data_IF_231793763212
#
_entry.id   IF_231793763212
#
_cell.length_a   1.000
_cell.length_b   1.000
_cell.length_c   1.000
_cell.angle_alpha   90.00
_cell.angle_beta   90.00
_cell.angle_gamma   90.00
#
_symmetry.space_group_name_H-M   'P 1'
#
loop_
_entity.id
_entity.type
_entity.pdbx_description
1 polymer ?
#
# COMPACT_ATOMS: atom_id res chain seq x y z
N UNK A 1 -19.49 -7.47 11.46
CA UNK A 1 -18.76 -7.56 10.43
C UNK A 1 -18.83 -7.89 9.18
N UNK A 2 -18.32 -6.62 8.23
CA UNK A 2 -18.86 -6.77 7.08
C UNK A 2 -18.15 -8.04 6.37
N UNK A 3 -19.08 -8.50 5.40
CA UNK A 3 -18.76 -9.80 4.50
C UNK A 3 -17.55 -9.53 3.68
N UNK A 4 -17.01 -10.91 3.12
CA UNK A 4 -15.85 -10.55 2.91
C UNK A 4 -16.41 -10.97 0.69
N UNK A 5 -15.85 -10.83 0.34
CA UNK A 5 -16.35 -10.27 -1.36
C UNK A 5 -15.33 -11.52 -1.75
N UNK A 6 -16.73 -12.78 -2.38
CA UNK A 6 -15.91 -14.00 -2.44
C UNK A 6 -16.82 -14.26 -4.22
N UNK A 7 -17.00 -13.54 -5.00
CA UNK A 7 -17.51 -13.04 -6.39
C UNK A 7 -16.17 -12.75 -6.96
N UNK A 8 -16.01 -12.90 -8.04
CA UNK A 8 -15.26 -12.23 -9.08
C UNK A 8 -16.21 -10.51 -10.02
N UNK A 9 -15.39 -9.82 -9.50
CA UNK A 9 -15.65 -8.74 -10.04
C UNK A 9 -15.65 -8.47 -11.58
N UNK A 10 -17.31 -8.43 -12.15
CA UNK A 10 -17.12 -7.86 -14.09
C UNK A 10 -16.33 -6.47 -13.63
N UNK A 11 -14.94 -6.85 -14.00
CA UNK A 11 -14.24 -5.66 -14.12
C UNK A 11 -13.61 -5.29 -15.48
N UNK A 12 -14.25 -5.73 -16.52
CA UNK A 12 -14.15 -5.25 -17.83
C UNK A 12 -14.97 -4.07 -18.33
N UNK A 13 -15.50 -3.30 -17.04
CA UNK A 13 -16.51 -2.38 -17.28
C UNK A 13 -16.07 -1.36 -16.19
N UNK A 14 -14.68 -1.65 -15.53
CA UNK A 14 -14.69 -0.59 -14.40
C UNK A 14 -13.34 -0.60 -14.36
N UNK A 15 -12.47 0.48 -13.25
CA UNK A 15 -10.99 0.68 -13.65
C UNK A 15 -10.73 0.02 -12.67
N UNK A 16 -9.55 -0.59 -12.00
CA UNK A 16 -9.06 -0.84 -10.96
C UNK A 16 -8.01 -0.06 -10.13
N UNK A 17 -7.97 0.61 -9.30
CA UNK A 17 -7.12 1.50 -8.26
C UNK A 17 -6.29 1.34 -7.50
N UNK A 18 -4.82 1.46 -7.29
CA UNK A 18 -4.18 0.35 -6.41
C UNK A 18 -3.57 2.04 -5.87
N UNK A 19 -4.30 2.28 -5.16
CA UNK A 19 -3.74 3.16 -4.24
C UNK A 19 -2.20 3.04 -3.44
N UNK A 20 -1.39 2.42 -3.92
CA UNK A 20 -0.08 1.81 -3.56
C UNK A 20 0.38 2.29 -2.12
N UNK A 21 0.67 1.85 -1.29
CA UNK A 21 1.02 2.11 0.20
C UNK A 21 2.91 2.14 0.23
N UNK A 22 3.64 3.22 0.49
CA UNK A 22 5.02 2.77 0.72
C UNK A 22 5.51 1.72 0.96
N UNK A 23 6.76 1.29 0.62
CA UNK A 23 7.49 0.29 1.40
C UNK A 23 6.48 -1.52 1.50
N UNK A 24 5.34 -1.53 0.77
CA UNK A 24 4.49 -2.84 0.76
C UNK A 24 4.94 -3.26 -0.30
N UNK A 25 6.02 -3.70 -1.05
CA UNK A 25 5.86 -5.12 -1.89
C UNK A 25 5.98 -3.85 -3.07
N UNK A 26 5.49 -2.91 -3.45
CA UNK A 26 4.61 -2.06 -4.52
C UNK A 26 5.54 -2.27 -5.89
N UNK A 27 6.97 -2.18 -5.57
CA UNK A 27 8.05 -2.36 -6.65
C UNK A 27 8.17 -3.81 -7.95
N UNK A 28 7.55 -4.43 -6.80
CA UNK A 28 7.37 -6.01 -6.84
C UNK A 28 5.83 -6.40 -7.44
N UNK A 29 4.81 -5.71 -6.89
CA UNK A 29 3.48 -5.66 -7.71
C UNK A 29 3.34 -5.13 -9.13
N UNK A 30 4.36 -3.76 -9.45
CA UNK A 30 4.05 -3.03 -10.70
C UNK A 30 5.41 -4.09 -11.67
N UNK A 31 6.07 -4.60 -11.28
CA UNK A 31 7.04 -5.30 -12.40
C UNK A 31 6.10 -6.75 -12.58
N UNK A 32 5.68 -7.61 -11.72
CA UNK A 32 3.93 -8.35 -12.25
C UNK A 32 3.01 -7.68 -12.81
N UNK A 33 2.59 -6.75 -12.56
CA UNK A 33 1.61 -5.94 -13.25
C UNK A 33 2.20 -5.63 -14.60
N UNK A 34 3.52 -4.93 -15.10
CA UNK A 34 4.10 -4.56 -15.98
C UNK A 34 3.99 -6.35 -17.18
N UNK A 35 4.41 -7.33 -16.58
CA UNK A 35 4.57 -8.76 -16.95
C UNK A 35 2.73 -8.76 -17.42
N UNK A 36 2.03 -8.72 -16.50
CA UNK A 36 0.62 -9.33 -16.78
C UNK A 36 -0.16 -8.53 -18.26
N UNK A 37 0.17 -6.98 -17.85
CA UNK A 37 -0.23 -5.91 -18.85
C UNK A 37 -0.08 -7.11 -20.16
N UNK A 38 1.20 -7.18 -20.31
CA UNK A 38 1.95 -7.78 -21.86
C UNK A 38 0.97 -9.15 -22.62
N UNK A 39 0.61 -10.01 -21.53
CA UNK A 39 0.40 -11.21 -21.47
C UNK A 39 -1.66 -11.02 -21.50
N UNK A 40 -1.83 -10.13 -20.79
CA UNK A 40 -3.33 -10.50 -20.49
C UNK A 40 -3.95 -9.05 -21.28
N UNK A 41 -3.19 -8.29 -21.84
CA UNK A 41 -3.33 -6.90 -22.86
C UNK A 41 -4.38 -6.17 -22.24
N UNK A 42 -4.33 -5.80 -20.83
CA UNK A 42 -4.90 -4.54 -20.34
C UNK A 42 -3.92 -3.24 -20.03
N UNK A 43 -4.55 -1.96 -19.85
CA UNK A 43 -4.06 -1.11 -19.92
C UNK A 43 -3.25 -0.75 -18.42
N UNK A 44 -1.53 -0.31 -18.33
CA UNK A 44 -1.55 -0.17 -16.81
C UNK A 44 -1.18 1.45 -16.86
N UNK A 45 -1.74 2.58 -15.78
CA UNK A 45 -1.10 3.33 -16.22
C UNK A 45 -0.44 3.63 -14.49
N UNK A 46 0.69 4.08 -14.65
CA UNK A 46 1.61 4.51 -13.30
C UNK A 46 1.97 5.25 -12.91
N UNK A 47 1.63 6.43 -11.90
CA UNK A 47 1.67 7.46 -11.98
C UNK A 47 3.19 7.14 -10.59
N UNK A 48 4.25 7.91 -10.92
CA UNK A 48 5.57 7.96 -10.07
C UNK A 48 6.29 8.90 -10.69
N UNK A 49 5.83 9.81 -9.49
CA UNK A 49 6.43 11.39 -9.68
C UNK A 49 7.39 11.70 -8.36
N UNK A 50 8.15 12.70 -8.35
CA UNK A 50 9.04 13.19 -7.39
C UNK A 50 7.98 14.03 -6.53
N UNK A 51 8.11 13.92 -4.93
CA UNK A 51 7.42 14.59 -4.41
C UNK A 51 5.62 14.65 -4.83
N UNK A 52 5.03 13.66 -5.09
CA UNK A 52 3.31 13.20 -4.95
C UNK A 52 2.69 13.69 -4.17
N UNK A 53 1.81 15.00 -4.31
CA UNK A 53 0.84 14.76 -3.13
C UNK A 53 -0.19 13.38 -3.11
N UNK A 54 0.13 12.73 -1.97
CA UNK A 54 -0.93 11.99 -1.65
C UNK A 54 -2.42 12.17 -1.10
N UNK A 55 -2.07 13.54 -0.01
CA UNK A 55 -3.28 14.08 0.52
C UNK A 55 -3.64 15.13 -0.42
N UNK A 56 -5.04 15.93 -0.56
CA UNK A 56 -5.57 16.11 -1.69
C UNK A 56 -6.35 17.08 -1.44
N UNK A 57 -6.70 18.31 -1.54
CA UNK A 57 -7.88 19.40 -1.90
C UNK A 57 -8.89 19.04 -2.34
N UNK A 58 -10.19 19.34 -2.12
CA UNK A 58 -11.46 18.65 -2.83
C UNK A 58 -11.52 18.93 -4.38
N UNK A 59 -10.78 19.90 -4.85
CA UNK A 59 -10.79 20.35 -6.16
C UNK A 59 -9.80 19.07 -6.82
N UNK A 60 -8.63 18.92 -6.44
CA UNK A 60 -7.42 18.09 -6.91
C UNK A 60 -8.43 16.89 -6.50
N UNK A 61 -9.25 16.46 -5.94
CA UNK A 61 -9.97 15.13 -5.40
C UNK A 61 -10.99 15.00 -6.68
N UNK A 62 -11.60 16.10 -6.80
CA UNK A 62 -12.60 15.72 -7.98
C UNK A 62 -11.49 15.38 -9.54
N UNK A 63 -11.13 16.57 -9.92
CA UNK A 63 -9.85 16.25 -10.95
C UNK A 63 -9.24 14.47 -10.79
N UNK A 64 -9.11 13.93 -9.81
CA UNK A 64 -8.19 12.53 -9.88
C UNK A 64 -10.02 11.58 -9.99
N UNK A 65 -10.58 12.08 -9.64
CA UNK A 65 -11.70 10.82 -9.54
C UNK A 65 -12.13 10.92 -10.96
N UNK A 66 -12.66 11.91 -11.87
CA UNK A 66 -12.59 11.78 -12.95
C UNK A 66 -11.58 11.33 -13.98
N UNK A 67 -10.42 12.06 -14.05
CA UNK A 67 -9.36 11.34 -14.64
C UNK A 67 -9.41 10.22 -14.56
N UNK A 68 -9.59 9.20 -13.67
CA UNK A 68 -9.30 7.80 -13.37
C UNK A 68 -10.44 7.36 -14.19
N UNK A 69 -11.88 7.84 -14.14
CA UNK A 69 -13.00 7.33 -14.70
C UNK A 69 -12.75 7.61 -16.35
N UNK A 70 -11.91 8.82 -16.57
CA UNK A 70 -11.72 8.77 -18.19
C UNK A 70 -10.24 7.41 -18.62
N UNK A 71 -9.95 6.93 -17.86
CA UNK A 71 -9.36 5.76 -18.21
C UNK A 71 -10.06 4.91 -19.29
N UNK A 72 -10.56 5.16 -19.96
CA UNK A 72 -11.90 3.96 -20.48
C UNK A 72 -11.83 2.46 -19.94
N UNK A 73 -12.50 1.49 -19.93
CA UNK A 73 -12.92 0.41 -19.31
C UNK A 73 -11.11 -0.53 -19.51
N UNK A 74 -10.83 -1.63 -18.98
CA UNK A 74 -9.73 -2.74 -18.52
C UNK A 74 -8.54 -1.51 -18.41
N UNK A 75 -8.38 -0.99 -17.72
CA UNK A 75 -7.41 -0.20 -17.09
C UNK A 75 -6.97 -0.74 -15.85
N UNK A 76 -5.73 -0.56 -15.04
CA UNK A 76 -5.22 -0.45 -13.73
C UNK A 76 -4.21 0.76 -13.55
N UNK A 77 -5.28 1.82 -12.73
CA UNK A 77 -4.11 2.80 -12.17
C UNK A 77 -3.55 2.57 -10.65
N UNK A 78 -1.98 3.10 -10.86
CA UNK A 78 -1.57 2.88 -9.71
C UNK A 78 -0.96 4.07 -9.38
N UNK A 79 -0.99 4.62 -8.08
CA UNK A 79 -0.44 5.62 -7.34
C UNK A 79 -0.36 6.11 -6.36
N UNK A 80 0.75 5.97 -5.31
CA UNK A 80 0.56 6.67 -4.31
C UNK A 80 -0.64 7.61 -3.98
N UNK A 81 -1.69 7.53 -2.95
CA UNK A 81 -2.55 8.40 -3.29
C UNK A 81 -3.74 7.62 -1.92
N UNK A 82 -4.06 8.73 -0.86
CA UNK A 82 -5.19 8.15 -0.13
C UNK A 82 -6.22 8.42 -0.12
N UNK A 83 -7.23 7.06 0.46
CA UNK A 83 -7.98 6.83 -0.53
C UNK A 83 -9.45 8.13 -0.55
N UNK A 84 -9.60 7.91 -1.50
CA UNK A 84 -11.03 8.93 -2.33
C UNK A 84 -11.97 8.73 -2.00
N UNK A 85 -13.00 9.06 -1.64
CA UNK A 85 -14.91 8.90 -1.55
C UNK A 85 -15.43 9.51 -2.94
N UNK A 86 -15.10 8.58 -3.98
CA UNK A 86 -15.70 8.77 -5.56
C UNK A 86 -17.34 9.54 -5.29
N UNK A 87 -17.81 8.92 -4.42
CA UNK A 87 -19.75 9.21 -4.46
C UNK A 87 -20.11 11.03 -4.26
N UNK A 88 -18.53 11.28 -3.29
CA UNK A 88 -18.66 12.58 -3.14
C UNK A 88 -18.75 13.87 -4.08
N UNK A 89 -18.30 12.95 -5.12
CA UNK A 89 -17.88 13.99 -6.43
C UNK A 89 -19.08 13.69 -7.60
N UNK A 90 -20.37 12.46 -7.37
CA UNK A 90 -21.32 12.47 -8.40
C UNK A 90 -20.14 11.00 -9.14
N UNK A 91 -19.15 10.56 -8.96
CA UNK A 91 -18.32 9.58 -9.72
C UNK A 91 -18.56 8.47 -9.40
N UNK A 92 -18.62 7.39 -10.54
CA UNK A 92 -18.73 5.73 -10.30
C UNK A 92 -17.49 5.35 -9.65
N UNK A 93 -17.59 4.03 -8.52
CA UNK A 93 -16.91 3.79 -7.68
C UNK A 93 -15.35 3.20 -8.58
N UNK A 94 -14.26 2.86 -8.36
CA UNK A 94 -13.00 2.21 -9.51
C UNK A 94 -13.47 0.58 -8.47
N UNK A 95 -12.32 -0.20 -8.90
CA UNK A 95 -12.24 -1.23 -8.00
C UNK A 95 -10.80 -1.15 -7.24
N UNK A 96 -11.17 -0.84 -5.87
CA UNK A 96 -10.28 -0.74 -4.94
C UNK A 96 -9.48 -2.15 -4.60
N UNK A 97 -8.05 -2.23 -5.08
CA UNK A 97 -7.12 -3.09 -4.27
C UNK A 97 -6.15 -2.41 -3.83
N UNK A 98 -4.96 -3.18 -2.77
CA UNK A 98 -4.30 -2.70 -2.01
C UNK A 98 -3.04 -4.01 -1.67
N UNK A 99 -2.11 -3.83 -0.67
CA UNK A 99 -1.48 -4.63 -0.60
C UNK A 99 -0.65 -3.82 0.55
N UNK A 100 -0.70 -4.74 1.99
CA UNK A 100 -0.10 -4.21 3.11
C UNK A 100 1.15 -5.01 3.63
N UNK A 101 1.73 -4.36 4.73
CA UNK A 101 2.95 -5.16 5.21
C UNK A 101 3.00 -4.91 6.87
N UNK A 102 3.67 -6.00 7.35
CA UNK A 102 3.50 -5.51 9.20
C UNK A 102 4.26 -4.15 9.43
N UNK A 103 3.87 -3.61 10.08
CA UNK A 103 3.81 -2.39 10.64
C UNK A 103 5.29 -1.86 10.63
N UNK A 104 6.28 -2.69 12.08
CA UNK A 104 7.10 -2.41 12.11
C UNK A 104 8.36 -2.77 11.28
N UNK A 105 7.98 -3.94 10.32
CA UNK A 105 8.86 -4.11 9.07
C UNK A 105 8.74 -2.87 7.83
N UNK A 106 7.84 -2.65 7.82
CA UNK A 106 7.52 -1.39 6.65
C UNK A 106 8.06 -0.28 7.09
N UNK A 107 8.16 0.24 8.89
CA UNK A 107 8.70 1.65 9.04
C UNK A 107 10.32 0.93 9.36
N UNK A 108 10.77 -0.05 9.69
CA UNK A 108 12.31 -0.17 8.98
C UNK A 108 12.79 0.31 7.83
N UNK A 109 11.67 -0.81 6.74
CA UNK A 109 12.23 -0.76 5.25
C UNK A 109 11.92 0.92 5.05
N UNK A 110 11.54 1.74 5.49
CA UNK A 110 10.78 2.86 5.06
C UNK A 110 11.94 3.76 5.67
N UNK A 111 12.24 3.59 6.63
CA UNK A 111 13.64 4.73 7.65
C UNK A 111 14.77 4.55 7.08
N UNK A 112 15.46 3.69 6.13
CA UNK A 112 16.43 3.13 5.76
C UNK A 112 16.69 3.59 4.53
N UNK A 113 15.36 3.21 3.48
CA UNK A 113 14.93 4.08 2.60
C UNK A 113 15.02 4.91 2.07
N UNK A 114 14.50 6.06 2.89
CA UNK A 114 14.38 7.77 2.86
C UNK A 114 15.75 7.99 3.33
N UNK A 115 16.89 7.40 4.15
CA UNK A 115 17.92 7.74 3.84
C UNK A 115 19.05 7.60 2.99
N UNK A 116 18.87 6.47 2.49
CA UNK A 116 20.14 5.49 1.67
C UNK A 116 19.43 5.01 0.10
N UNK A 117 18.02 4.86 0.08
CA UNK A 117 17.58 4.84 -0.92
C UNK A 117 17.05 3.55 -1.40
N UNK A 118 17.33 2.98 -2.88
CA UNK A 118 17.06 0.99 -3.30
C UNK A 118 18.71 0.88 -3.18
N UNK A 119 18.84 -0.26 -3.23
CA UNK A 119 20.37 -1.31 -3.54
C UNK A 119 20.64 -1.53 -5.33
N UNK A 120 19.40 -1.38 -5.81
CA UNK A 120 19.81 -1.57 -7.33
C UNK A 120 20.20 -0.08 -7.81
N UNK A 121 20.62 1.03 -6.74
CA UNK A 121 21.25 2.45 -7.86
C UNK A 121 22.32 2.88 -6.73
N UNK A 122 22.67 2.24 -5.83
CA UNK A 122 23.93 2.46 -4.65
C UNK A 122 23.33 3.83 -3.76
N UNK A 123 21.89 3.90 -3.67
CA UNK A 123 21.20 5.03 -3.42
C UNK A 123 21.83 6.55 -3.84
N UNK A 124 21.95 6.53 -5.10
CA UNK A 124 21.55 7.48 -6.32
C UNK A 124 20.71 8.28 -6.56
N UNK A 125 19.14 7.58 -6.26
CA UNK A 125 17.92 8.33 -6.69
C UNK A 125 17.68 8.69 -5.79
N UNK A 126 18.39 8.49 -4.49
CA UNK A 126 17.62 9.15 -3.01
C UNK A 126 17.67 10.77 -3.37
N UNK A 127 18.89 11.39 -4.10
CA UNK A 127 19.11 12.72 -4.18
C UNK A 127 17.44 13.74 -5.10
N UNK A 128 17.12 13.55 -5.95
CA UNK A 128 15.43 13.68 -6.41
C UNK A 128 14.88 13.34 -5.67
N UNK A 129 14.52 12.23 -5.14
CA UNK A 129 13.26 11.57 -4.30
C UNK A 129 13.46 12.10 -2.86
N UNK A 130 14.59 12.66 -2.41
CA UNK A 130 15.06 12.47 -0.88
C UNK A 130 13.97 14.15 -0.25
N UNK A 131 13.14 12.89 0.49
CA UNK A 131 12.42 14.20 1.20
C UNK A 131 13.52 14.97 2.16
N UNK A 132 12.87 15.99 2.18
CA UNK A 132 13.63 17.22 3.14
C UNK A 132 13.89 16.58 4.36
N UNK A 133 15.03 16.13 4.89
CA UNK A 133 15.31 15.53 6.19
C UNK A 133 16.20 16.28 6.52
N UNK A 134 16.40 16.68 7.62
CA UNK A 134 17.77 17.77 8.17
C UNK A 134 19.06 16.89 8.73
N UNK A 135 20.13 17.65 8.33
CA UNK A 135 21.18 16.57 8.31
C UNK A 135 21.07 15.86 9.88
N UNK A 136 20.69 16.20 10.69
CA UNK A 136 20.55 15.60 11.68
C UNK A 136 20.09 13.51 12.16
N UNK A 137 18.44 13.98 11.72
CA UNK A 137 17.98 12.81 11.12
C UNK A 137 18.32 12.31 10.06
N UNK A 138 19.13 12.73 9.14
CA UNK A 138 19.62 11.86 7.97
C UNK A 138 20.38 10.98 8.69
N UNK A 139 21.68 11.44 9.58
CA UNK A 139 22.69 10.52 10.15
C UNK A 139 22.24 9.56 11.43
N UNK A 140 21.26 9.74 11.89
CA UNK A 140 20.52 9.35 13.17
C UNK A 140 20.48 8.01 13.30
N UNK A 141 21.08 6.68 13.66
CA UNK A 141 20.54 5.33 13.38
C UNK A 141 19.40 5.27 14.10
N UNK A 142 18.95 4.01 13.33
CA UNK A 142 17.41 3.61 13.67
C UNK A 142 17.25 3.26 15.38
N UNK A 143 18.01 2.47 15.89
CA UNK A 143 18.11 2.08 17.02
C UNK A 143 18.35 3.05 17.89
N UNK A 144 19.04 3.78 17.63
CA UNK A 144 19.34 6.15 18.47
C UNK A 144 17.96 6.28 18.60
N UNK A 145 17.77 6.43 17.39
CA UNK A 145 16.07 7.04 16.80
C UNK A 145 15.24 6.64 17.95
N UNK A 146 14.57 4.72 18.37
CA UNK A 146 14.29 4.32 18.80
C UNK A 146 14.21 4.49 20.49
N UNK A 147 15.84 4.31 21.13
CA UNK A 147 16.02 4.39 22.08
C UNK A 147 15.35 5.37 23.36
N UNK A 148 15.79 6.73 22.21
CA UNK A 148 15.46 7.93 22.96
C UNK A 148 14.38 8.17 22.77
N UNK A 149 13.42 8.39 21.79
CA UNK A 149 11.37 8.12 22.43
C UNK A 149 11.27 7.75 20.73
N UNK A 150 10.59 6.74 20.95
CA UNK A 150 10.17 5.80 20.09
C UNK A 150 9.01 6.05 19.43
N UNK A 151 7.95 6.90 20.00
CA UNK A 151 6.83 7.69 19.84
C UNK A 151 7.13 8.72 18.74
N UNK A 152 8.27 9.61 18.92
CA UNK A 152 8.78 10.88 18.42
C UNK A 152 9.18 10.06 17.23
N UNK A 153 10.37 9.43 17.28
CA UNK A 153 10.72 8.55 16.10
C UNK A 153 9.71 8.18 14.84
N UNK A 154 9.15 7.46 15.33
CA UNK A 154 7.91 6.94 14.55
C UNK A 154 7.01 8.06 14.04
N UNK A 155 6.49 9.12 14.61
CA UNK A 155 5.66 9.90 14.21
C UNK A 155 6.54 11.14 12.95
N UNK A 156 7.82 11.70 13.54
CA UNK A 156 8.75 12.08 12.60
C UNK A 156 9.23 11.46 11.02
N UNK A 157 9.35 9.64 11.35
CA UNK A 157 9.74 9.31 10.46
C UNK A 157 9.02 8.91 9.54
N UNK A 158 7.77 8.64 9.38
CA UNK A 158 7.15 7.45 8.65
C UNK A 158 5.78 8.49 8.03
N UNK A 159 5.54 8.04 6.96
CA UNK A 159 4.17 8.44 6.54
C UNK A 159 3.57 6.90 6.86
N UNK A 160 2.22 7.31 7.67
CA UNK A 160 1.27 6.13 8.42
C UNK A 160 0.50 5.30 6.97
N UNK A 161 0.18 4.29 7.14
CA UNK A 161 -0.82 3.09 6.41
C UNK A 161 -1.73 3.50 6.04
N UNK A 162 -2.55 3.89 7.34
CA UNK A 162 -3.66 4.47 7.49
C UNK A 162 -4.30 5.41 7.01
N UNK A 163 -3.67 6.39 6.62
CA UNK A 163 -3.77 7.77 5.69
C UNK A 163 -4.23 6.97 4.41
N UNK A 164 -3.40 6.06 4.00
CA UNK A 164 -4.23 5.11 2.75
C UNK A 164 -5.27 5.31 2.84
N UNK A 165 -5.78 4.18 3.46
CA UNK A 165 -7.08 3.75 3.67
C UNK A 165 -8.00 4.62 4.63
N UNK A 166 -7.78 5.70 5.49
CA UNK A 166 -8.71 6.80 6.30
C UNK A 166 -9.27 7.56 5.34
N UNK A 167 -8.21 8.01 4.30
CA UNK A 167 -8.82 9.07 3.37
C UNK A 167 -8.09 10.61 3.30
N UNK A 168 -8.95 11.30 2.72
CA UNK A 168 -8.78 12.81 2.57
C UNK A 168 -9.00 13.65 3.37
N UNK A 169 -9.37 13.23 5.04
CA UNK A 169 -10.00 14.00 5.69
C UNK A 169 -8.71 14.14 6.45
N UNK A 170 -8.54 15.63 7.52
CA UNK A 170 -7.31 16.22 8.10
C UNK A 170 -7.24 15.35 9.53
N UNK A 171 -8.36 14.57 9.94
CA UNK A 171 -8.13 13.81 11.31
C UNK A 171 -7.65 12.47 10.56
N UNK A 172 -7.39 12.04 9.59
CA UNK A 172 -6.41 11.02 8.48
C UNK A 172 -5.25 11.15 8.71
N UNK A 173 -4.68 12.02 8.64
CA UNK A 173 -3.30 12.14 9.20
C UNK A 173 -2.71 12.32 10.36
N UNK A 174 -3.73 12.36 11.44
CA UNK A 174 -3.36 11.86 12.56
C UNK A 174 -3.01 10.69 13.26
N UNK A 175 -2.34 10.34 13.75
CA UNK A 175 -2.46 9.53 14.86
C UNK A 175 -3.11 9.23 15.86
N UNK A 176 -4.29 8.80 15.13
CA UNK A 176 -5.57 8.85 16.24
C UNK A 176 -6.54 7.34 15.97
N UNK A 177 -7.29 7.29 16.92
CA UNK A 177 -8.52 6.21 17.25
C UNK A 177 -9.41 6.61 16.11
N UNK A 178 -9.66 8.15 16.01
CA UNK A 178 -10.85 8.08 14.80
C UNK A 178 -10.55 7.68 13.11
N UNK A 179 -8.69 7.71 12.79
CA UNK A 179 -7.93 7.38 11.67
C UNK A 179 -8.44 6.11 11.59
N UNK A 180 -7.88 5.06 12.49
CA UNK A 180 -8.14 3.90 12.52
C UNK A 180 -9.09 3.40 12.51
N UNK A 181 -10.64 3.58 13.08
CA UNK A 181 -11.98 3.14 12.58
C UNK A 181 -12.57 3.54 11.29
N UNK A 182 -11.86 4.64 10.59
CA UNK A 182 -12.26 5.26 9.55
C UNK A 182 -11.67 4.47 8.65
N UNK A 183 -10.19 3.93 8.96
CA UNK A 183 -9.44 2.89 7.57
C UNK A 183 -9.77 1.54 7.85
N UNK A 184 -10.40 1.06 8.92
CA UNK A 184 -11.18 -0.01 9.07
C UNK A 184 -12.79 -0.51 8.31
N UNK A 185 -13.22 0.75 8.55
CA UNK A 185 -14.92 0.77 7.74
C UNK A 185 -14.48 1.17 6.20
N UNK A 186 -13.51 1.79 6.17
CA UNK A 186 -13.14 1.61 4.38
C UNK A 186 -12.57 0.98 3.77
N UNK A 187 -11.71 0.31 4.45
CA UNK A 187 -11.09 -1.24 4.21
C UNK A 187 -12.17 -2.31 3.93
N UNK A 188 -13.32 -2.26 4.75
CA UNK A 188 -14.09 -3.73 4.61
C UNK A 188 -15.52 -2.80 3.74
N UNK A 189 -15.56 -2.06 3.51
CA UNK A 189 -16.64 -1.50 2.23
C UNK A 189 -16.13 -1.47 1.17
N UNK A 190 -15.16 -0.65 0.82
CA UNK A 190 -14.86 -0.13 -0.05
C UNK A 190 -13.72 -1.28 -1.22
N UNK A 191 -12.78 -1.85 -0.16
CA UNK A 191 -11.96 -1.99 -1.10
C UNK A 191 -11.97 -4.07 -1.43
N UNK A 192 -12.42 -4.51 -2.82
CA UNK A 192 -12.18 -5.34 -3.03
C UNK A 192 -11.37 -6.76 -2.30
N UNK A 193 -10.09 -6.17 -2.37
CA UNK A 193 -9.26 -6.74 -1.57
C UNK A 193 -7.27 -6.59 -1.29
N UNK A 194 -7.37 -6.96 -0.10
CA UNK A 194 -6.24 -6.29 0.26
C UNK A 194 -5.05 -7.45 0.85
N UNK A 195 -3.96 -7.82 0.05
CA UNK A 195 -3.07 -8.39 0.33
C UNK A 195 -1.81 -8.02 1.48
N UNK A 196 -1.22 -9.00 1.35
CA UNK A 196 -0.29 -8.92 2.71
C UNK A 196 1.01 -9.77 1.95
N UNK A 197 2.46 -8.71 2.05
CA UNK A 197 3.37 -8.90 1.81
C UNK A 197 3.77 -9.89 2.33
N UNK A 198 3.81 -10.71 3.55
CA UNK A 198 4.09 -11.82 4.53
C UNK A 198 3.68 -12.89 3.53
N UNK A 199 2.84 -12.69 2.61
CA UNK A 199 1.60 -14.34 2.27
C UNK A 199 1.38 -13.50 0.60
N UNK A 200 2.47 -13.16 -0.29
CA UNK A 200 2.15 -12.22 -1.56
C UNK A 200 1.57 -13.33 -2.22
N UNK A 201 1.96 -14.79 -2.69
CA UNK A 201 1.08 -16.19 -3.09
C UNK A 201 0.04 -16.26 -3.05
N UNK A 202 -0.51 -16.40 -1.43
CA UNK A 202 -2.00 -16.40 -1.55
C UNK A 202 -2.86 -14.89 -1.75
N UNK A 203 -1.60 -13.73 -1.66
CA UNK A 203 -2.43 -11.94 -2.22
C UNK A 203 -2.91 -12.49 -3.45
N UNK A 204 -1.61 -13.01 -4.70
CA UNK A 204 -1.99 -12.95 -5.98
C UNK A 204 -3.08 -13.94 -6.53
N UNK A 205 -3.09 -15.05 -5.79
CA UNK A 205 -4.60 -16.02 -5.63
C UNK A 205 -6.11 -15.39 -5.57
N UNK A 206 -6.21 -14.33 -4.37
CA UNK A 206 -6.94 -13.94 -4.19
C UNK A 206 -7.59 -12.65 -5.26
N UNK A 207 -6.57 -11.91 -5.59
CA UNK A 207 -6.38 -11.39 -6.63
C UNK A 207 -7.00 -11.79 -7.62
N UNK A 208 -6.36 -13.37 -8.28
CA UNK A 208 -6.39 -13.76 -9.74
C UNK A 208 -8.53 -14.62 -9.28
N UNK A 209 -8.60 -14.49 -8.50
CA UNK A 209 -10.18 -15.38 -8.03
C UNK A 209 -11.18 -14.12 -8.21
N UNK A 210 -10.66 -12.34 -7.71
CA UNK A 210 -11.73 -11.70 -8.02
C UNK A 210 -11.69 -10.53 -9.12
N UNK A 211 -10.39 -11.25 -9.63
CA UNK A 211 -10.11 -9.56 -10.90
C UNK A 211 -9.06 -10.66 -11.98
N UNK A 212 -9.70 -11.98 -12.32
CA UNK A 212 -9.22 -12.68 -13.70
C UNK A 212 -8.88 -12.12 -14.69
N UNK A 213 -9.52 -11.04 -15.07
CA UNK A 213 -9.01 -10.08 -16.21
C UNK A 213 -7.58 -9.48 -15.89
N UNK A 214 -7.19 -9.27 -15.02
CA UNK A 214 -5.92 -8.78 -14.98
C UNK A 214 -4.60 -9.22 -13.78
N UNK A 215 -4.79 -10.30 -13.36
CA UNK A 215 -4.30 -11.28 -12.46
C UNK A 215 -4.13 -12.97 -13.16
N UNK A 216 -2.91 -13.21 -12.60
CA UNK A 216 -2.90 -14.94 -13.17
C UNK A 216 -1.77 -15.30 -11.47
N UNK A 217 -2.14 -16.57 -11.16
CA UNK A 217 -1.72 -17.52 -10.08
C UNK A 217 -0.04 -17.59 -10.37
N UNK A 218 0.56 -17.39 -11.37
CA UNK A 218 2.01 -17.95 -11.93
C UNK A 218 2.56 -16.38 -11.41
N UNK A 219 2.24 -15.60 -12.11
CA UNK A 219 2.69 -13.84 -11.99
C UNK A 219 4.22 -13.57 -11.19
N UNK A 220 3.71 -14.30 -10.20
CA UNK A 220 4.59 -13.96 -8.80
C UNK A 220 6.50 -14.81 -9.34
N UNK A 221 6.25 -15.80 -10.39
CA UNK A 221 7.47 -16.68 -10.47
C UNK A 221 8.30 -16.23 -11.55
N UNK A 222 7.18 -15.74 -12.01
CA UNK A 222 8.20 -15.30 -13.98
C UNK A 222 8.67 -13.72 -13.42
N UNK A 223 8.70 -13.05 -12.49
CA UNK A 223 9.10 -11.74 -12.81
C UNK A 223 10.81 -11.63 -11.70
N UNK A 224 11.80 -11.15 -13.01
CA UNK A 224 12.99 -11.25 -11.92
C UNK A 224 13.29 -10.29 -11.17
N UNK A 225 13.84 -10.57 -10.23
CA UNK A 225 13.76 -9.17 -8.76
C UNK A 225 15.24 -8.46 -9.20
N UNK A 226 14.52 -7.00 -10.08
CA UNK A 226 15.64 -5.99 -9.73
C UNK A 226 15.35 -5.57 -8.00
N UNK A 227 16.93 -5.52 -7.69
CA UNK A 227 17.08 -5.61 -6.03
C UNK A 227 16.93 -3.90 -5.68
N UNK A 228 15.34 -4.55 -5.35
CA UNK A 228 14.56 -3.39 -4.78
C UNK A 228 14.61 -3.43 -3.30
N UNK A 229 15.42 -4.03 -2.29
CA UNK A 229 15.41 -4.11 -1.54
C UNK A 229 16.10 -2.38 -0.65
N UNK A 230 15.86 -2.10 0.20
CA UNK A 230 16.62 -0.96 1.01
C UNK A 230 17.84 -1.07 1.22
N UNK A 231 18.54 -0.20 0.45
CA UNK A 231 20.25 0.17 0.41
C UNK A 231 20.75 -0.17 2.56
N UNK A 232 21.37 -0.67 2.17
CA UNK A 232 22.06 -0.79 4.21
C UNK A 232 21.43 -1.04 5.35
N UNK A 233 20.01 -1.44 4.76
CA UNK A 233 18.90 -2.00 5.71
C UNK A 233 19.88 -3.01 6.80
N UNK A 234 20.26 -2.15 7.85
CA UNK A 234 20.62 -3.38 9.37
C UNK A 234 19.34 -3.80 9.98
N UNK A 235 19.35 -4.85 10.71
CA UNK A 235 18.35 -5.66 11.24
C UNK A 235 18.55 -5.28 12.59
N UNK A 236 17.30 -4.72 13.11
CA UNK A 236 17.33 -3.98 14.81
C UNK A 236 17.29 -4.89 15.95
N UNK A 237 18.05 -4.98 16.54
CA UNK A 237 17.54 -5.48 18.25
C UNK A 237 15.91 -6.13 18.90
N UNK A 238 15.46 -7.08 18.64
CA UNK A 238 14.62 -7.25 19.59
C UNK A 238 13.71 -6.68 20.40
N UNK A 239 15.09 -5.75 21.11
CA UNK A 239 14.01 -4.84 22.16
C UNK A 239 13.44 -3.46 21.51
N UNK A 240 14.43 -3.50 20.07
CA UNK A 240 14.05 -2.05 18.95
C UNK A 240 12.66 -2.18 18.48
N UNK A 241 12.49 -3.68 18.12
CA UNK A 241 11.38 -3.83 17.10
C UNK A 241 9.76 -4.55 18.22
N UNK A 242 10.37 -4.47 19.50
CA UNK A 242 9.17 -4.26 20.63
C UNK A 242 8.64 -3.02 20.91
N UNK A 243 9.79 -2.02 21.16
CA UNK A 243 9.31 -0.68 21.34
C UNK A 243 8.94 -0.13 20.29
N UNK A 244 9.54 -0.77 18.97
CA UNK A 244 8.46 0.37 17.23
C UNK A 244 7.37 -0.44 17.42
N UNK A 245 6.86 -1.77 17.51
CA UNK A 245 5.25 -2.31 17.62
C UNK A 245 4.64 -1.67 19.15
N UNK A 246 5.25 -0.95 20.18
CA UNK A 246 4.49 -0.27 20.75
C UNK A 246 4.06 1.04 20.51
N UNK A 247 5.21 1.84 19.64
CA UNK A 247 4.57 2.98 19.31
C UNK A 247 3.75 3.11 18.07
N UNK A 248 4.10 1.86 17.54
CA UNK A 248 2.90 1.71 16.14
C UNK A 248 1.98 0.73 16.23
N UNK A 249 1.10 0.90 17.74
CA UNK A 249 -0.01 0.15 18.36
C UNK A 249 -0.96 0.48 16.88
N UNK A 250 -1.40 1.66 16.73
CA UNK A 250 -2.57 1.77 15.61
C UNK A 250 -2.25 1.13 14.33
N UNK A 251 -1.26 1.07 13.76
CA UNK A 251 -0.80 0.49 12.78
C UNK A 251 -0.69 -1.23 12.63
N UNK A 252 -0.49 -1.20 14.10
CA UNK A 252 -0.23 -3.02 14.66
C UNK A 252 -1.54 -3.20 14.37
N UNK A 253 -2.75 -2.10 15.05
CA UNK A 253 -3.91 -2.93 15.08
C UNK A 253 -4.99 -3.10 14.05
N UNK A 254 -4.61 -2.12 12.97
CA UNK A 254 -5.22 -1.90 11.53
C UNK A 254 -4.63 -3.07 10.71
N UNK A 255 -2.97 -3.41 10.83
CA UNK A 255 -2.83 -4.48 10.06
C UNK A 255 -3.23 -5.94 10.66
N UNK A 256 -3.56 -6.22 12.16
CA UNK A 256 -4.28 -7.34 12.56
C UNK A 256 -5.82 -7.44 11.83
N UNK A 257 -6.39 -6.22 12.12
CA UNK A 257 -7.90 -6.39 11.48
C UNK A 257 -7.95 -6.78 9.91
N UNK A 258 -6.50 -6.26 8.70
CA UNK A 258 -6.75 -6.24 7.71
C UNK A 258 -6.10 -7.78 7.45
N UNK A 259 -5.20 -8.50 8.32
CA UNK A 259 -4.96 -9.74 8.58
C UNK A 259 -5.77 -10.94 8.63
N UNK A 260 -6.92 -10.44 9.74
CA UNK A 260 -8.18 -11.27 9.72
C UNK A 260 -8.99 -11.24 8.52
N UNK A 261 -8.83 -10.56 7.65
CA UNK A 261 -9.83 -10.03 6.84
C UNK A 261 -9.26 -10.99 5.60
N UNK A 262 -8.44 -11.55 5.72
CA UNK A 262 -7.06 -11.26 4.26
C UNK A 262 -7.53 -13.12 4.47
N UNK A 263 -7.23 -13.68 5.88
CA UNK A 263 -7.29 -15.02 6.20
C UNK A 263 -8.71 -15.68 5.74
N UNK A 264 -9.87 -14.37 6.37
CA UNK A 264 -11.28 -15.36 6.23
C UNK A 264 -11.80 -15.01 4.61
N UNK A 265 -10.85 -14.23 3.99
CA UNK A 265 -11.29 -13.86 2.67
C UNK A 265 -11.09 -15.29 1.57
N UNK A 266 -9.33 -15.42 2.08
CA UNK A 266 -8.79 -16.67 1.32
C UNK A 266 -9.58 -17.93 1.38
N UNK A 267 -10.07 -18.18 3.17
CA UNK A 267 -10.79 -19.46 3.53
C UNK A 267 -12.59 -19.32 2.88
N UNK A 268 -12.73 -18.30 2.61
CA UNK A 268 -14.10 -18.19 1.94
C UNK A 268 -14.10 -18.87 0.03
N UNK A 269 -13.24 -18.09 -0.47
CA UNK A 269 -12.44 -18.30 -1.50
C UNK A 269 -12.56 -20.01 -1.43
N UNK A 270 -11.34 -20.46 -0.77
CA UNK A 270 -11.22 -21.71 -1.17
C UNK A 270 -12.33 -22.66 -0.78
N UNK A 271 -13.08 -22.52 0.31
CA UNK A 271 -14.71 -23.04 0.26
C UNK A 271 -15.51 -22.83 -0.86
N UNK A 272 -15.57 -22.20 -1.92
CA UNK A 272 -15.91 -21.84 -3.02
C UNK A 272 -15.72 -22.60 -4.29
N UNK A 273 -14.65 -23.30 -4.20
CA UNK A 273 -13.52 -23.74 -5.25
C UNK A 273 -13.00 -22.67 -5.71
N UNK A 274 -12.86 -21.25 -5.77
CA UNK A 274 -12.04 -20.55 -6.56
C UNK A 274 -10.53 -19.85 -6.44
N UNK A 275 -9.99 -20.76 -5.38
CA UNK A 275 -8.49 -20.73 -4.98
C UNK A 275 -8.57 -22.07 -4.46
#
# INVERSE_FOLDING_TARGET
MYPVIVKPVNSSSAVVLYNRVPKCASTTMINTLNYLKTKLKFRLVNVNEPRIKMFMDAKAQARMANGILELKSDAIFVRHLHFINFSRFGSKWPVYINVIRDPVERFISYYYYVRYGFQSNKGEVAKKWKLDISPERQNMPLEECVMKDPDKCVRTNSVTMLAFFCGQENMCREYSDYALEKAKINAARYFTAIGLVEDLPNSFKIFHALLPRYFTTTALIDTPAKDTRTFMKEEPSLLVKSLLRKALRVDVEFYNFIKRRFYKQLDALVKNNLV
#
